data_IF_850329288634
#
_entry.id   IF_850329288634
#
_cell.length_a   1.000
_cell.length_b   1.000
_cell.length_c   1.000
_cell.angle_alpha   90.00
_cell.angle_beta   90.00
_cell.angle_gamma   90.00
#
_symmetry.space_group_name_H-M   'P 1'
#
loop_
_entity.id
_entity.type
_entity.pdbx_description
1 polymer ?
#
# COMPACT_ATOMS: atom_id res chain seq x y z
N UNK A 1 -17.97 -23.06 18.56
CA UNK A 1 -16.65 -21.91 18.63
C UNK A 1 -15.95 -22.03 17.55
N UNK A 2 -16.60 -20.87 16.97
CA UNK A 2 -16.56 -21.06 15.44
C UNK A 2 -14.88 -19.78 15.23
N UNK A 3 -13.54 -20.31 15.10
CA UNK A 3 -12.53 -19.20 14.46
C UNK A 3 -12.76 -19.07 12.63
N UNK A 4 -13.65 -18.17 12.62
CA UNK A 4 -13.84 -17.69 11.26
C UNK A 4 -12.68 -16.50 11.08
N UNK A 5 -11.42 -17.32 11.08
CA UNK A 5 -9.96 -16.91 9.82
C UNK A 5 -10.38 -15.00 9.46
N UNK A 6 -9.47 -14.86 10.54
CA UNK A 6 -8.92 -13.02 10.59
C UNK A 6 -7.86 -12.79 9.51
N UNK A 7 -6.89 -13.99 9.10
CA UNK A 7 -5.46 -13.97 8.85
C UNK A 7 -5.21 -12.98 7.53
N UNK A 8 -6.66 -12.70 6.59
CA UNK A 8 -6.17 -12.23 5.44
C UNK A 8 -5.94 -10.73 5.54
N UNK A 9 -5.40 -9.92 6.34
CA UNK A 9 -5.30 -8.42 6.38
C UNK A 9 -3.57 -8.76 6.29
N UNK A 10 -3.17 -9.49 6.84
CA UNK A 10 -1.52 -9.62 7.07
C UNK A 10 -0.94 -10.12 5.75
N UNK A 11 -1.23 -10.61 4.94
CA UNK A 11 -0.35 -11.05 3.71
C UNK A 11 -1.36 -11.08 2.29
N UNK A 12 -1.88 -9.39 2.47
CA UNK A 12 -2.27 -9.03 0.81
C UNK A 12 -1.25 -7.96 0.50
N UNK A 13 -0.44 -8.45 -0.64
CA UNK A 13 0.49 -8.19 -1.14
C UNK A 13 0.16 -6.70 -1.52
N UNK A 14 -0.82 -6.39 -2.15
CA UNK A 14 -1.22 -4.67 -2.61
C UNK A 14 -1.49 -4.09 -1.21
N UNK A 15 -2.19 -4.42 -0.05
CA UNK A 15 -1.86 -3.58 1.49
C UNK A 15 -0.38 -3.79 1.85
N UNK A 16 0.73 -4.52 1.80
CA UNK A 16 1.72 -4.85 1.60
C UNK A 16 2.45 -3.12 1.44
N UNK A 17 2.68 -3.22 -0.22
CA UNK A 17 2.80 -2.06 -0.80
C UNK A 17 2.48 -0.97 -0.57
N UNK A 18 1.22 -0.48 -0.01
CA UNK A 18 0.50 0.62 -0.01
C UNK A 18 1.34 1.31 1.80
N UNK A 19 1.04 0.09 2.12
CA UNK A 19 1.51 0.73 3.71
C UNK A 19 3.70 0.86 3.67
N UNK A 20 3.89 0.18 3.03
CA UNK A 20 5.50 0.57 2.65
C UNK A 20 5.74 2.30 1.90
N UNK A 21 4.73 1.80 0.81
CA UNK A 21 4.65 3.62 0.38
C UNK A 21 4.81 4.30 1.47
N UNK A 22 3.10 4.39 2.34
CA UNK A 22 3.11 5.45 3.48
C UNK A 22 4.25 5.60 4.55
N UNK A 23 5.08 4.56 5.01
CA UNK A 23 6.26 4.45 5.50
C UNK A 23 7.23 5.69 4.74
N UNK A 24 7.59 5.26 3.91
CA UNK A 24 8.84 5.81 3.50
C UNK A 24 8.53 7.16 3.02
N UNK A 25 6.86 7.55 2.38
CA UNK A 25 6.84 8.95 2.33
C UNK A 25 6.61 9.59 3.67
N UNK A 26 6.37 9.46 4.57
CA UNK A 26 6.38 10.02 5.99
C UNK A 26 7.95 9.97 6.13
N UNK A 27 8.43 9.06 6.83
CA UNK A 27 10.41 9.28 6.76
C UNK A 27 10.71 10.24 5.91
N UNK A 28 10.45 10.38 4.45
CA UNK A 28 11.05 10.91 3.87
C UNK A 28 10.28 12.65 4.32
N UNK A 29 9.32 13.04 4.23
CA UNK A 29 8.77 14.25 4.64
C UNK A 29 9.14 14.63 5.93
N UNK A 30 9.79 13.75 7.13
CA UNK A 30 9.75 14.15 8.51
C UNK A 30 11.52 14.76 7.76
N UNK A 31 12.51 14.14 7.25
CA UNK A 31 13.94 14.62 6.99
C UNK A 31 13.96 15.84 6.32
N UNK A 32 13.14 16.14 5.08
CA UNK A 32 12.83 17.02 4.53
C UNK A 32 12.66 18.43 5.32
N UNK A 33 11.31 17.86 6.44
CA UNK A 33 11.05 18.85 7.29
C UNK A 33 11.96 19.13 8.29
N UNK A 34 12.56 18.16 8.88
CA UNK A 34 13.50 18.60 9.58
C UNK A 34 15.09 19.17 9.10
N UNK A 35 15.08 19.23 7.16
CA UNK A 35 16.10 20.12 7.12
C UNK A 35 15.45 20.38 5.45
N UNK A 36 14.71 21.21 5.51
CA UNK A 36 14.19 22.35 4.05
C UNK A 36 14.72 22.33 3.02
N UNK A 37 16.44 22.75 3.06
CA UNK A 37 17.41 23.12 2.01
C UNK A 37 18.07 21.83 2.23
N UNK A 38 17.95 20.59 2.69
CA UNK A 38 18.59 19.59 1.71
C UNK A 38 18.42 18.72 0.94
N UNK A 39 19.42 18.54 -0.25
CA UNK A 39 19.04 18.72 -1.64
C UNK A 39 18.48 17.01 -1.31
N UNK A 40 19.35 16.38 -0.54
CA UNK A 40 18.70 14.89 -0.67
C UNK A 40 17.55 14.52 -0.23
N UNK A 41 17.11 15.36 0.89
CA UNK A 41 16.14 14.82 1.34
C UNK A 41 14.85 15.18 0.20
N UNK A 42 14.57 16.56 -0.22
CA UNK A 42 13.76 16.93 -1.27
C UNK A 42 13.72 15.71 -2.22
N UNK A 43 15.23 15.18 -3.18
CA UNK A 43 15.10 14.19 -3.94
C UNK A 43 14.26 13.19 -3.64
N UNK A 44 14.76 12.64 -2.66
CA UNK A 44 13.92 11.70 -1.52
C UNK A 44 12.26 11.44 -2.22
N UNK A 45 11.95 12.53 -1.14
CA UNK A 45 10.26 13.09 -1.51
C UNK A 45 10.21 13.02 -2.99
N UNK A 46 10.63 13.50 -3.81
CA UNK A 46 10.02 13.84 -5.55
C UNK A 46 10.32 12.27 -6.01
N UNK A 47 11.50 11.48 -5.86
CA UNK A 47 11.56 10.39 -6.11
C UNK A 47 10.36 9.21 -5.61
N UNK A 48 9.92 9.83 -4.44
CA UNK A 48 8.76 7.98 -3.76
C UNK A 48 7.55 8.63 -4.82
N UNK A 49 7.12 10.03 -5.48
CA UNK A 49 5.96 10.56 -5.57
C UNK A 49 6.44 10.33 -7.16
N UNK A 50 7.23 10.50 -7.76
CA UNK A 50 7.49 10.26 -8.93
C UNK A 50 7.65 8.35 -9.81
N UNK A 51 8.19 7.66 -8.83
CA UNK A 51 8.26 6.61 -9.08
C UNK A 51 7.64 5.32 -8.42
N UNK A 52 7.12 5.45 -7.00
CA UNK A 52 6.72 4.64 -5.89
C UNK A 52 5.41 4.61 -6.40
N UNK A 53 4.68 6.01 -6.38
CA UNK A 53 3.28 6.64 -6.02
C UNK A 53 2.36 5.83 -7.25
N UNK A 54 2.99 6.16 -8.34
CA UNK A 54 1.76 5.01 -9.08
C UNK A 54 1.64 3.43 -8.67
N UNK A 55 2.52 2.59 -8.33
CA UNK A 55 2.32 1.03 -8.04
C UNK A 55 1.51 1.57 -6.46
N UNK A 56 1.81 2.51 -5.61
CA UNK A 56 0.76 2.55 -4.78
C UNK A 56 -0.71 2.83 -4.71
N UNK A 57 -0.69 3.57 -5.55
CA UNK A 57 -2.00 4.11 -6.16
C UNK A 57 -2.91 2.88 -7.21
N UNK A 58 -1.94 1.78 -7.45
CA UNK A 58 -3.09 1.06 -8.49
C UNK A 58 -3.15 -0.18 -7.39
N UNK A 59 -2.13 -0.58 -6.39
CA UNK A 59 -2.26 -1.23 -5.09
C UNK A 59 -3.30 -0.94 -4.29
N UNK A 60 -3.77 0.91 -3.81
CA UNK A 60 -4.49 1.24 -3.22
C UNK A 60 -6.03 1.10 -4.06
N UNK A 61 -5.97 1.40 -5.60
CA UNK A 61 -7.30 1.19 -5.60
C UNK A 61 -7.71 -0.68 -5.91
N UNK A 62 -6.85 -1.70 -6.00
CA UNK A 62 -7.17 -2.71 -5.99
C UNK A 62 -7.59 -3.47 -4.70
N UNK A 63 -6.91 -2.55 -3.54
CA UNK A 63 -7.66 -2.98 -2.24
C UNK A 63 -8.87 -2.04 -2.14
N UNK A 64 -9.13 -0.91 -2.49
CA UNK A 64 -10.48 -0.20 -2.63
C UNK A 64 -11.41 -1.37 -3.21
N UNK A 65 -11.44 -2.21 -4.12
CA UNK A 65 -12.51 -3.20 -5.02
C UNK A 65 -12.83 -4.30 -4.23
N UNK A 66 -11.64 -4.85 -3.87
CA UNK A 66 -11.81 -5.64 -2.88
C UNK A 66 -12.91 -6.05 -1.56
N UNK A 67 -12.77 -4.46 -1.47
CA UNK A 67 -13.60 -4.21 0.02
C UNK A 67 -14.89 -3.78 -0.63
N UNK A 68 -15.41 -3.25 -2.11
CA UNK A 68 -16.25 -3.40 -2.22
C UNK A 68 -17.27 -4.11 -2.95
N UNK A 69 -16.75 -5.45 -3.36
CA UNK A 69 -17.26 -6.64 -4.01
C UNK A 69 -16.58 -7.78 -3.13
N UNK A 70 -17.39 -8.50 -2.09
CA UNK A 70 -16.69 -9.48 -1.46
C UNK A 70 -17.47 -10.78 -1.63
N UNK A 71 -18.11 -10.74 -3.48
CA UNK A 71 -18.69 -12.01 -3.84
C UNK A 71 -17.75 -12.29 -4.67
N UNK A 72 -17.29 -11.16 -5.43
CA UNK A 72 -16.21 -11.71 -6.51
C UNK A 72 -14.87 -12.25 -6.00
N UNK A 73 -14.38 -12.23 -4.49
CA UNK A 73 -13.39 -12.62 -3.42
C UNK A 73 -13.79 -14.23 -4.04
N UNK A 74 -14.91 -14.54 -3.67
CA UNK A 74 -15.58 -15.69 -3.08
C UNK A 74 -15.14 -16.66 -4.78
N UNK A 75 -15.74 -16.26 -5.65
CA UNK A 75 -15.97 -16.69 -7.21
C UNK A 75 -13.67 -16.96 -7.59
N UNK A 76 -12.91 -16.22 -7.38
CA UNK A 76 -11.66 -16.12 -7.58
C UNK A 76 -11.38 -17.76 -6.85
N UNK A 77 -11.95 -17.71 -5.28
CA UNK A 77 -10.97 -18.97 -4.40
C UNK A 77 -11.64 -20.01 -4.89
N UNK A 78 -12.84 -20.25 -5.81
CA UNK A 78 -13.43 -21.13 -6.36
C UNK A 78 -12.69 -22.12 -7.71
N UNK A 79 -12.34 -21.16 -8.02
CA UNK A 79 -11.31 -20.95 -9.61
C UNK A 79 -10.06 -21.50 -9.13
N UNK A 80 -9.12 -21.49 -7.94
CA UNK A 80 -7.84 -21.53 -7.86
C UNK A 80 -8.12 -23.76 -7.68
N UNK A 81 -8.94 -24.11 -7.34
CA UNK A 81 -9.25 -25.28 -6.61
C UNK A 81 -9.73 -26.39 -8.43
#
# INVERSE_FOLDING_TARGET
>A
MDAATGTSGINDPDWTVVRDFIRDLKIACDDLHAEPFNPQARDTVLRLLQKSSPAADSALDRVARARQDPDAAHLRLLSDR
#
